data_IF_734067472762
#
_entry.id   IF_734067472762
#
_cell.length_a   1.000
_cell.length_b   1.000
_cell.length_c   1.000
_cell.angle_alpha   90.00
_cell.angle_beta   90.00
_cell.angle_gamma   90.00
#
_symmetry.space_group_name_H-M   'P 1'
#
loop_
_entity.id
_entity.type
_entity.pdbx_description
1 polymer ?
#
# COMPACT_ATOMS: atom_id res chain seq x y z
N UNK A 1 -21.49 -91.42 15.49
CA UNK A 1 -20.43 -91.43 14.28
C UNK A 1 -20.94 -90.35 13.05
N UNK A 2 -19.89 -89.53 12.62
CA UNK A 2 -19.59 -88.30 11.81
C UNK A 2 -19.79 -86.88 11.97
N UNK A 3 -18.75 -86.70 12.12
CA UNK A 3 -18.34 -85.54 12.11
C UNK A 3 -18.59 -84.75 10.65
N UNK A 4 -18.97 -82.97 11.16
CA UNK A 4 -19.07 -82.05 10.23
C UNK A 4 -18.57 -81.10 10.15
N UNK A 5 -17.31 -80.74 9.43
CA UNK A 5 -16.07 -79.60 9.70
C UNK A 5 -17.17 -78.69 8.83
N UNK A 6 -17.29 -77.59 9.46
CA UNK A 6 -17.42 -76.16 9.16
C UNK A 6 -16.69 -75.20 8.34
N UNK A 7 -15.94 -75.35 7.76
CA UNK A 7 -14.91 -74.08 7.31
C UNK A 7 -15.43 -72.84 7.19
N UNK A 8 -14.91 -71.94 8.42
CA UNK A 8 -15.36 -70.73 7.97
C UNK A 8 -14.59 -69.82 7.15
N UNK A 9 -14.92 -69.24 6.53
CA UNK A 9 -13.97 -67.90 5.22
C UNK A 9 -14.16 -66.93 5.91
N UNK A 10 -13.27 -66.54 6.32
CA UNK A 10 -12.93 -64.94 6.92
C UNK A 10 -12.32 -63.90 5.92
N UNK A 11 -13.26 -62.75 5.64
CA UNK A 11 -13.02 -61.81 4.92
C UNK A 11 -12.28 -60.89 5.67
N UNK A 12 -10.97 -60.50 4.63
CA UNK A 12 -10.27 -59.32 5.32
C UNK A 12 -10.30 -58.11 4.41
N UNK A 13 -11.47 -57.57 5.19
CA UNK A 13 -11.69 -56.10 4.78
C UNK A 13 -10.30 -55.25 4.87
N UNK A 14 -9.18 -55.08 3.85
CA UNK A 14 -8.64 -53.90 4.03
C UNK A 14 -9.09 -52.47 4.12
N UNK A 15 -8.63 -52.16 5.18
CA UNK A 15 -9.29 -50.95 5.59
C UNK A 15 -8.27 -49.47 4.84
N UNK A 16 -8.52 -48.90 3.58
CA UNK A 16 -7.60 -47.82 3.12
C UNK A 16 -7.37 -47.03 4.03
N UNK A 17 -6.48 -46.82 4.87
CA UNK A 17 -5.96 -45.78 5.79
C UNK A 17 -6.03 -44.25 4.92
N UNK A 18 -6.47 -43.70 4.67
CA UNK A 18 -6.27 -42.11 3.73
C UNK A 18 -5.58 -41.48 5.33
N UNK A 19 -3.98 -41.81 4.43
CA UNK A 19 -3.33 -40.41 5.62
C UNK A 19 -3.83 -38.94 5.04
N UNK A 20 -4.66 -38.76 5.52
CA UNK A 20 -5.01 -36.61 5.55
C UNK A 20 -3.76 -36.74 6.13
N UNK A 21 -2.67 -36.10 5.34
CA UNK A 21 -1.67 -35.06 5.78
C UNK A 21 -2.25 -33.75 5.59
N UNK A 22 -2.98 -33.36 6.79
CA UNK A 22 -3.56 -31.91 6.80
C UNK A 22 -2.48 -30.85 7.25
N UNK A 23 -1.87 -30.75 6.18
CA UNK A 23 -1.29 -29.28 6.09
C UNK A 23 -1.62 -28.38 6.73
N UNK A 24 -1.11 -27.88 7.74
CA UNK A 24 -1.69 -26.71 8.65
C UNK A 24 -2.12 -25.31 7.75
N UNK A 25 -3.61 -25.29 7.32
CA UNK A 25 -3.88 -23.97 6.74
C UNK A 25 -3.75 -23.25 8.03
N UNK A 26 -2.61 -22.01 7.06
CA UNK A 26 -2.49 -20.74 8.21
C UNK A 26 -4.00 -20.35 8.22
N UNK A 27 -4.66 -20.30 9.53
CA UNK A 27 -5.70 -19.42 10.16
C UNK A 27 -5.58 -18.11 10.10
N UNK A 28 -5.04 -17.75 9.38
CA UNK A 28 -5.18 -15.97 9.45
C UNK A 28 -5.98 -15.41 8.58
N UNK A 29 -6.89 -14.50 8.92
CA UNK A 29 -7.56 -14.05 7.84
C UNK A 29 -6.94 -13.99 6.24
N UNK A 30 -7.26 -14.48 5.78
CA UNK A 30 -7.38 -14.32 4.02
C UNK A 30 -6.86 -13.08 4.08
N UNK A 31 -6.09 -12.22 3.63
CA UNK A 31 -5.89 -10.79 3.17
C UNK A 31 -6.60 -10.84 2.14
N UNK A 32 -8.19 -10.51 1.98
CA UNK A 32 -9.31 -10.81 1.03
C UNK A 32 -8.91 -8.78 0.78
N UNK A 33 -8.24 -8.70 -0.30
CA UNK A 33 -8.48 -6.94 -0.51
C UNK A 33 -7.01 -5.79 -0.07
N UNK A 34 -6.07 -6.46 -0.37
CA UNK A 34 -4.75 -5.96 0.23
C UNK A 34 -4.75 -4.38 -0.46
N UNK A 35 -5.44 -3.41 -0.11
CA UNK A 35 -5.66 -2.12 -0.99
C UNK A 35 -3.82 -1.72 -0.67
N UNK A 36 -2.90 -1.15 -1.75
CA UNK A 36 -1.72 -0.67 -2.12
C UNK A 36 -2.03 0.73 -1.61
N UNK A 37 -1.03 1.36 -1.30
CA UNK A 37 -1.27 2.79 -1.33
C UNK A 37 0.07 3.59 -1.66
N UNK A 38 -0.02 4.36 -3.13
CA UNK A 38 1.26 4.85 -3.51
C UNK A 38 1.34 5.97 -3.21
N UNK A 39 2.36 6.69 -3.23
CA UNK A 39 2.96 8.59 -2.49
C UNK A 39 3.60 8.92 -3.61
N UNK A 40 3.59 9.27 -4.67
CA UNK A 40 4.55 9.83 -5.53
C UNK A 40 4.97 11.81 -5.55
N UNK A 41 6.02 12.11 -5.27
CA UNK A 41 6.82 13.33 -5.17
C UNK A 41 7.03 14.00 -7.06
N UNK A 42 6.86 15.38 -6.81
CA UNK A 42 7.47 15.75 -8.59
C UNK A 42 9.01 16.52 -8.32
N UNK A 43 9.53 17.09 -8.96
CA UNK A 43 10.16 18.06 -9.37
C UNK A 43 9.53 19.37 -9.28
N UNK A 44 10.66 20.16 -8.40
CA UNK A 44 10.09 21.51 -8.03
C UNK A 44 11.54 22.99 -8.86
N UNK A 45 11.08 23.55 -8.41
CA UNK A 45 12.26 24.83 -8.98
C UNK A 45 13.40 24.71 -8.02
N UNK A 46 14.33 23.49 -7.62
CA UNK A 46 15.19 23.44 -6.55
C UNK A 46 15.45 22.04 -6.92
N UNK A 47 16.00 21.59 -5.17
CA UNK A 47 16.59 20.42 -4.65
C UNK A 47 15.35 19.12 -4.20
N UNK A 48 14.09 19.63 -4.59
CA UNK A 48 13.10 18.83 -4.05
C UNK A 48 13.41 16.86 -4.60
N UNK A 49 13.19 16.66 -3.64
CA UNK A 49 13.65 14.89 -3.46
C UNK A 49 12.19 14.71 -4.67
N UNK A 50 12.39 13.46 -5.70
CA UNK A 50 11.36 12.95 -6.21
C UNK A 50 11.23 11.32 -6.48
N UNK A 51 10.73 10.91 -5.94
CA UNK A 51 10.83 9.46 -5.25
C UNK A 51 8.97 8.95 -5.63
N UNK A 52 9.32 7.64 -5.32
CA UNK A 52 7.51 7.57 -5.66
C UNK A 52 8.04 6.55 -4.01
N UNK A 53 6.84 5.98 -3.27
CA UNK A 53 7.13 5.06 -2.28
C UNK A 53 5.29 4.17 -2.50
N UNK A 54 5.35 3.27 -2.48
CA UNK A 54 4.21 2.37 -2.76
C UNK A 54 4.30 1.21 -1.11
N UNK A 55 2.75 1.07 -0.49
CA UNK A 55 2.76 0.25 0.67
C UNK A 55 2.27 -0.46 0.86
N UNK A 56 2.09 -1.47 1.37
CA UNK A 56 0.95 -2.87 1.35
C UNK A 56 0.63 -3.02 2.78
N UNK A 57 -0.87 -3.38 3.55
CA UNK A 57 -1.13 -3.67 4.61
C UNK A 57 -0.36 -5.03 5.46
N UNK A 58 0.03 -5.75 4.48
CA UNK A 58 1.40 -6.87 4.65
C UNK A 58 2.53 -6.29 5.50
N UNK A 59 2.87 -5.81 5.29
CA UNK A 59 4.39 -4.77 5.65
C UNK A 59 4.99 -4.81 5.00
N UNK A 60 4.55 -5.19 3.52
CA UNK A 60 5.45 -4.78 2.10
C UNK A 60 5.68 -3.64 1.66
N UNK A 61 7.01 -2.66 1.50
CA UNK A 61 7.01 -1.24 1.05
C UNK A 61 8.54 -1.45 0.07
N UNK A 62 7.92 -0.79 -1.54
CA UNK A 62 9.01 -0.27 -2.23
C UNK A 62 8.97 1.23 -2.41
N UNK A 63 10.57 1.94 -2.22
CA UNK A 63 10.59 2.79 -2.34
C UNK A 63 11.62 2.83 -3.76
N UNK A 64 11.15 4.37 -4.76
CA UNK A 64 11.96 4.36 -5.81
C UNK A 64 12.11 5.66 -6.00
N UNK A 65 13.67 5.85 -5.72
CA UNK A 65 13.98 7.48 -5.73
C UNK A 65 14.88 7.81 -7.19
N UNK A 66 14.03 8.98 -7.47
CA UNK A 66 14.74 9.38 -9.40
C UNK A 66 15.40 10.09 -9.01
N UNK A 67 15.26 11.69 -8.27
CA UNK A 67 16.14 12.73 -7.96
C UNK A 67 16.23 13.10 -6.92
N UNK A 68 17.52 13.15 -6.73
CA UNK A 68 17.54 14.03 -5.10
C UNK A 68 17.58 13.24 -4.27
N UNK A 69 17.05 12.03 -4.07
CA UNK A 69 17.17 11.20 -2.92
C UNK A 69 18.28 10.36 -2.78
N UNK A 70 18.57 9.92 -1.48
CA UNK A 70 20.25 9.24 -0.82
C UNK A 70 19.87 8.05 -1.81
N UNK A 71 18.60 7.41 -2.14
CA UNK A 71 18.88 5.98 -3.00
C UNK A 71 18.36 6.28 -3.99
N UNK A 72 18.91 5.63 -5.10
CA UNK A 72 18.49 5.90 -6.38
C UNK A 72 17.89 4.56 -7.11
N UNK A 73 16.78 4.71 -7.57
CA UNK A 73 16.27 3.20 -8.11
C UNK A 73 15.15 2.92 -7.08
N UNK A 74 14.88 1.47 -7.31
CA UNK A 74 13.96 0.40 -6.34
C UNK A 74 15.28 -0.35 -4.84
N UNK A 75 14.47 0.37 -4.19
CA UNK A 75 14.50 -0.52 -2.44
C UNK A 75 13.49 -0.65 -2.14
N UNK A 76 13.21 -2.09 -1.35
CA UNK A 76 12.31 -2.68 -0.53
C UNK A 76 12.52 -2.01 0.71
N UNK A 77 11.45 -2.16 1.21
CA UNK A 77 11.78 -2.24 2.69
C UNK A 77 10.38 -3.08 3.11
N UNK A 78 10.62 -2.69 4.85
CA UNK A 78 8.96 -3.28 5.60
C UNK A 78 8.64 -1.82 6.35
N UNK A 79 7.42 -2.04 6.90
CA UNK A 79 6.71 -1.05 7.90
C UNK A 79 5.94 -2.31 8.65
N UNK A 80 5.79 -1.47 9.58
CA UNK A 80 4.62 -2.27 11.09
C UNK A 80 3.49 -2.04 10.78
N UNK A 81 2.36 -3.08 11.15
CA UNK A 81 0.79 -2.35 10.84
C UNK A 81 0.32 -1.08 11.53
N UNK A 82 1.20 -0.72 12.73
CA UNK A 82 1.07 0.67 12.83
C UNK A 82 1.41 1.78 11.77
N UNK A 83 2.40 1.43 11.21
CA UNK A 83 3.13 2.75 10.63
C UNK A 83 2.21 2.77 9.06
N UNK A 84 1.64 1.42 8.56
CA UNK A 84 0.53 1.49 7.66
C UNK A 84 -0.60 2.15 7.74
N UNK A 85 -1.20 1.94 8.85
CA UNK A 85 -2.34 2.61 9.48
C UNK A 85 -2.35 3.84 9.81
N UNK A 86 -1.17 4.77 10.56
CA UNK A 86 -1.25 5.34 10.30
C UNK A 86 -1.24 6.31 9.00
N UNK A 87 0.08 6.29 8.31
CA UNK A 87 0.01 6.64 6.80
C UNK A 87 -1.58 6.92 6.43
N UNK A 88 -2.11 5.16 6.35
CA UNK A 88 -3.19 5.27 5.75
C UNK A 88 -4.45 6.42 6.36
N UNK A 89 -4.37 6.32 7.93
CA UNK A 89 -4.92 7.26 8.72
C UNK A 89 -5.20 8.93 8.07
N UNK A 90 -3.62 9.10 8.09
CA UNK A 90 -3.06 10.53 7.51
C UNK A 90 -3.78 11.13 6.23
N UNK A 91 -3.98 10.10 5.31
CA UNK A 91 -4.33 10.01 3.87
C UNK A 91 -5.55 10.41 3.86
N UNK A 92 -6.59 9.50 4.30
CA UNK A 92 -8.09 9.22 4.34
C UNK A 92 -8.44 10.48 4.22
N UNK A 93 -8.53 11.82 4.97
CA UNK A 93 -9.26 13.12 4.97
C UNK A 93 -9.27 13.44 3.19
N UNK A 94 -8.39 13.09 2.46
CA UNK A 94 -7.91 13.84 1.57
C UNK A 94 -8.88 13.10 -0.08
N UNK A 95 -8.92 11.48 0.51
CA UNK A 95 -9.23 10.64 -0.72
C UNK A 95 -10.32 10.91 -1.59
N UNK A 96 -10.57 11.05 -2.17
CA UNK A 96 -12.21 11.04 -3.27
C UNK A 96 -12.75 9.27 -2.87
N UNK A 97 -14.12 9.72 -2.71
CA UNK A 97 -14.79 8.69 -2.66
C UNK A 97 -14.59 7.84 -3.67
N UNK A 98 -14.56 8.44 -5.45
CA UNK A 98 -14.66 7.81 -6.44
C UNK A 98 -13.70 8.29 -7.43
N UNK A 99 -12.67 7.66 -8.35
CA UNK A 99 -11.78 8.24 -9.29
C UNK A 99 -10.91 9.59 -8.92
N UNK A 100 -10.74 10.29 -9.16
CA UNK A 100 -9.42 11.40 -9.17
C UNK A 100 -9.97 12.56 -8.67
N UNK A 101 -9.58 13.02 -7.60
CA UNK A 101 -9.77 14.51 -7.08
C UNK A 101 -8.01 15.17 -7.44
N UNK A 102 -8.37 16.24 -8.37
CA UNK A 102 -7.10 17.05 -8.87
C UNK A 102 -7.50 18.23 -8.49
N UNK A 103 -6.22 18.49 -7.69
CA UNK A 103 -6.26 20.23 -7.19
C UNK A 103 -4.65 20.89 -7.99
N UNK A 104 -4.60 21.45 -8.95
CA UNK A 104 -3.66 21.75 -9.83
C UNK A 104 -4.31 23.45 -10.48
N UNK A 105 -3.14 23.92 -11.45
CA UNK A 105 -3.73 25.14 -12.22
C UNK A 105 -4.82 25.03 -13.38
N UNK A 106 -5.86 25.89 -13.50
CA UNK A 106 -7.02 25.39 -14.19
C UNK A 106 -8.31 24.53 -13.33
N UNK A 107 -8.22 23.95 -12.28
CA UNK A 107 -9.06 23.48 -11.84
C UNK A 107 -10.11 24.26 -11.12
N UNK A 108 -11.08 24.09 -10.91
CA UNK A 108 -12.07 24.77 -9.93
C UNK A 108 -11.56 25.04 -8.31
N UNK A 109 -11.00 23.92 -8.18
CA UNK A 109 -10.56 23.78 -6.51
C UNK A 109 -9.27 24.77 -6.33
N UNK A 110 -8.24 24.97 -7.66
CA UNK A 110 -7.55 25.88 -8.09
C UNK A 110 -7.69 27.14 -8.50
N UNK A 111 -8.08 28.10 -7.33
CA UNK A 111 -7.71 29.92 -8.50
C UNK A 111 -6.56 30.69 -8.47
N UNK A 112 -6.04 30.18 -7.55
CA UNK A 112 -4.79 31.12 -7.40
C UNK A 112 -3.66 29.87 -7.29
N UNK A 113 -2.43 30.07 -8.37
CA UNK A 113 -1.41 29.25 -8.86
C UNK A 113 -0.19 29.97 -8.46
N UNK A 114 0.89 29.26 -7.33
CA UNK A 114 2.10 29.98 -7.17
C UNK A 114 2.74 29.16 -8.12
N UNK A 115 4.23 29.45 -9.01
CA UNK A 115 4.75 28.72 -9.58
C UNK A 115 5.92 28.03 -8.94
N UNK A 116 6.49 26.71 -9.83
CA UNK A 116 7.79 26.42 -9.34
C UNK A 116 7.80 25.41 -8.12
N UNK A 117 6.85 25.02 -7.58
CA UNK A 117 6.13 23.95 -6.53
C UNK A 117 6.33 23.22 -7.15
N UNK A 118 6.48 21.89 -6.14
CA UNK A 118 6.62 20.79 -6.34
C UNK A 118 4.55 19.99 -6.60
N UNK A 119 4.65 19.05 -6.92
CA UNK A 119 2.79 18.43 -6.30
C UNK A 119 3.24 16.91 -6.09
N UNK A 120 1.94 16.21 -5.38
CA UNK A 120 2.04 15.29 -4.58
C UNK A 120 1.25 14.56 -5.48
N UNK A 121 1.18 13.08 -5.99
CA UNK A 121 0.13 12.06 -6.05
C UNK A 121 -0.07 11.07 -5.58
N UNK A 122 -1.15 10.88 -4.92
CA UNK A 122 -1.40 9.68 -3.85
C UNK A 122 -2.12 8.85 -4.72
N UNK A 123 -2.43 7.42 -4.74
CA UNK A 123 -3.11 6.43 -5.44
C UNK A 123 -3.59 5.07 -4.47
N UNK A 124 -4.26 5.11 -4.02
CA UNK A 124 -5.35 4.16 -3.12
C UNK A 124 -5.48 3.33 -4.48
N UNK A 125 -5.07 1.63 -4.15
CA UNK A 125 -5.28 0.53 -5.47
C UNK A 125 -5.53 -0.80 -4.80
N UNK A 126 -6.76 -0.80 -5.55
CA UNK A 126 -7.33 -2.51 -5.09
C UNK A 126 -7.48 -3.23 -6.27
N UNK A 127 -6.93 -4.63 -5.52
CA UNK A 127 -6.86 -5.55 -6.18
C UNK A 127 -8.23 -5.99 -7.81
N UNK A 128 -9.87 -5.40 -6.98
CA UNK A 128 -10.83 -5.94 -7.54
C UNK A 128 -11.33 -4.57 -7.03
N UNK A 129 -12.32 -3.85 -8.12
CA UNK A 129 -12.73 -2.67 -7.36
C UNK A 129 -12.39 -1.49 -8.28
N UNK A 130 -12.66 0.02 -8.06
CA UNK A 130 -12.59 1.17 -8.39
C UNK A 130 -11.12 1.51 -7.63
N UNK A 131 -10.02 1.97 -8.23
CA UNK A 131 -8.55 2.99 -7.70
C UNK A 131 -9.47 4.25 -7.45
N UNK A 132 -8.93 5.09 -6.43
CA UNK A 132 -9.15 6.34 -6.32
C UNK A 132 -7.46 6.99 -6.17
N UNK A 133 -7.69 8.36 -6.56
CA UNK A 133 -6.20 8.99 -6.91
C UNK A 133 -6.61 10.15 -6.46
N UNK A 134 -5.66 11.17 -5.81
CA UNK A 134 -5.13 13.10 -5.26
C UNK A 134 -4.55 13.17 -6.13
N UNK A 135 -3.92 14.30 -6.63
CA UNK A 135 -3.43 15.44 -6.96
C UNK A 135 -3.46 16.65 -6.96
N UNK A 136 -2.58 16.63 -5.96
CA UNK A 136 -2.29 17.95 -5.25
C UNK A 136 -0.77 19.00 -5.77
N UNK A 137 -1.24 19.94 -6.44
CA UNK A 137 -0.14 21.03 -7.15
C UNK A 137 -0.01 22.04 -5.41
N UNK A 138 1.03 22.01 -5.13
CA UNK A 138 1.43 22.64 -3.56
C UNK A 138 1.71 24.57 -3.76
N UNK A 139 1.31 24.76 -5.25
CA UNK A 139 1.12 26.36 -5.09
C UNK A 139 -0.43 26.93 -5.14
N UNK A 140 -1.16 25.58 -5.10
CA UNK A 140 -2.93 26.29 -5.39
C UNK A 140 -3.45 26.15 -4.07
N UNK A 141 -3.82 27.55 -4.08
CA UNK A 141 -4.38 28.28 -3.19
C UNK A 141 -3.76 27.89 -1.66
N UNK A 142 -2.59 28.00 -1.65
CA UNK A 142 -1.75 27.88 -0.68
C UNK A 142 -2.23 28.16 1.03
N UNK A 143 -2.86 29.37 0.86
CA UNK A 143 -3.13 29.75 2.27
C UNK A 143 -4.52 28.89 3.07
N UNK A 144 -5.37 28.85 1.94
CA UNK A 144 -7.20 27.85 1.84
C UNK A 144 -6.04 26.56 2.01
N UNK A 145 -5.54 25.81 1.15
CA UNK A 145 -5.10 24.23 1.32
C UNK A 145 -3.69 24.18 2.49
N UNK A 146 -3.56 25.00 3.32
CA UNK A 146 -1.76 25.22 4.26
C UNK A 146 -2.88 23.74 5.29
N UNK A 147 -3.68 23.05 5.99
CA UNK A 147 -3.68 22.24 6.29
C UNK A 147 -3.72 20.87 5.22
N UNK A 148 -3.91 20.67 4.15
CA UNK A 148 -3.99 19.04 3.36
C UNK A 148 -2.63 19.48 3.23
N UNK A 149 -1.58 20.65 2.94
CA UNK A 149 -0.53 20.55 2.13
C UNK A 149 0.42 19.89 3.32
N UNK A 150 0.39 20.49 4.24
CA UNK A 150 1.18 20.06 5.72
C UNK A 150 1.06 18.74 5.99
N UNK A 151 -0.84 18.28 5.59
CA UNK A 151 -1.15 16.72 6.04
C UNK A 151 -0.26 15.91 4.98
N UNK A 152 -0.23 16.14 4.09
CA UNK A 152 0.51 15.47 2.62
C UNK A 152 1.82 15.07 2.81
N UNK A 153 2.78 16.08 3.44
CA UNK A 153 3.89 17.09 3.29
C UNK A 153 4.71 15.41 4.63
N UNK A 154 3.54 15.69 5.73
CA UNK A 154 3.96 14.34 7.16
C UNK A 154 3.72 13.56 6.62
N UNK A 155 2.84 13.31 5.77
CA UNK A 155 2.37 11.07 5.12
C UNK A 155 3.53 10.61 5.62
N UNK A 156 4.77 11.31 4.49
CA UNK A 156 5.69 9.85 4.45
C UNK A 156 6.94 9.98 5.69
N UNK A 157 6.67 10.85 6.78
CA UNK A 157 7.49 10.86 7.91
C UNK A 157 7.10 9.58 8.80
N UNK A 158 5.85 9.10 8.50
CA UNK A 158 4.92 7.97 9.17
C UNK A 158 5.90 6.71 8.94
N UNK A 159 6.71 6.36 7.69
CA UNK A 159 7.32 5.47 6.66
C UNK A 159 8.84 5.57 7.44
N UNK A 160 9.28 4.51 7.20
CA UNK A 160 10.54 4.26 7.70
C UNK A 160 11.55 4.19 6.31
N UNK A 161 11.49 5.46 5.76
CA UNK A 161 12.16 5.67 4.58
C UNK A 161 13.25 7.12 4.78
N UNK A 162 13.17 7.68 5.66
CA UNK A 162 14.05 8.91 5.75
C UNK A 162 14.95 8.68 5.54
N UNK A 163 16.08 7.88 5.52
CA UNK A 163 17.55 7.46 5.20
C UNK A 163 17.23 7.12 3.63
N UNK A 164 15.89 6.79 3.37
CA UNK A 164 16.54 6.80 1.64
C UNK A 164 15.86 8.25 1.05
N UNK A 165 15.36 8.86 1.97
CA UNK A 165 14.79 10.69 0.73
C UNK A 165 16.39 10.81 1.19
N UNK A 166 16.73 10.66 2.27
CA UNK A 166 18.23 12.06 2.89
C UNK A 166 17.55 13.27 3.56
N UNK A 167 18.77 13.93 4.44
CA UNK A 167 18.87 14.81 4.23
C UNK A 167 18.15 15.77 3.80
N UNK A 168 17.01 16.29 3.99
CA UNK A 168 15.96 17.49 3.21
C UNK A 168 17.24 19.23 3.39
N UNK A 169 17.49 19.62 2.95
CA UNK A 169 18.31 20.88 2.30
C UNK A 169 17.79 22.04 3.31
#
# INVERSE_FOLDING_TARGET
MRWMVASGLALMLAGCATNDSGLPVPSGPIATESESISYETSPCFGRCPVYRVTVRPDGTGVFVGERFTQVEGEQAFTLTPQQYEAFKAKLAPYRPETGERRIAPGTPECKLAATDLPRVSVQWTRPIGDSQSLYFYYGCDMEKNATMAQALGDAVDLLPIEAMIGAQP
#
